data_IF_153430344820
#
_entry.id   IF_153430344820
#
_cell.length_a   1.000
_cell.length_b   1.000
_cell.length_c   1.000
_cell.angle_alpha   90.00
_cell.angle_beta   90.00
_cell.angle_gamma   90.00
#
_symmetry.space_group_name_H-M   'P 1'
#
loop_
_entity.id
_entity.type
_entity.pdbx_description
1 polymer ?
#
# COMPACT_ATOMS: atom_id res chain seq x y z
N UNK A 1 -30.08 -17.16 -26.83
CA UNK A 1 -28.31 -17.37 -27.35
C UNK A 1 -28.39 -16.01 -26.50
N UNK A 2 -27.75 -16.17 -24.63
CA UNK A 2 -27.55 -14.90 -23.88
C UNK A 2 -26.26 -14.63 -24.19
N UNK A 3 -25.77 -13.29 -24.68
CA UNK A 3 -24.63 -12.76 -24.72
C UNK A 3 -24.19 -12.61 -22.98
N UNK A 4 -23.22 -13.52 -22.86
CA UNK A 4 -22.20 -13.06 -21.49
C UNK A 4 -21.47 -12.20 -21.66
N UNK A 5 -22.33 -10.67 -21.70
CA UNK A 5 -21.48 -9.11 -21.16
C UNK A 5 -20.01 -9.52 -20.30
N UNK A 6 -19.22 -9.96 -20.27
CA UNK A 6 -17.90 -9.94 -19.70
C UNK A 6 -18.00 -8.53 -19.04
N UNK A 7 -18.22 -8.27 -18.00
CA UNK A 7 -18.10 -7.30 -16.91
C UNK A 7 -16.50 -7.11 -16.86
N UNK A 8 -15.56 -7.24 -17.89
CA UNK A 8 -14.19 -6.40 -17.52
C UNK A 8 -14.08 -5.12 -16.67
N UNK A 9 -14.02 -4.96 -15.09
CA UNK A 9 -14.15 -4.32 -14.28
C UNK A 9 -13.36 -3.27 -15.18
N UNK A 10 -13.34 -2.07 -15.73
CA UNK A 10 -12.46 -1.32 -16.35
C UNK A 10 -12.96 -0.08 -15.41
N UNK A 11 -12.25 0.56 -14.85
CA UNK A 11 -11.93 2.21 -14.04
C UNK A 11 -12.07 2.90 -15.17
N UNK A 12 -12.69 3.45 -15.91
CA UNK A 12 -13.35 4.65 -16.68
C UNK A 12 -12.26 6.03 -16.05
N UNK A 13 -11.59 6.27 -17.04
CA UNK A 13 -11.04 8.18 -16.40
C UNK A 13 -12.12 8.82 -17.36
N UNK A 14 -12.56 10.04 -16.50
CA UNK A 14 -13.32 11.44 -17.17
C UNK A 14 -12.71 12.60 -17.37
N UNK A 15 -12.52 13.14 -19.14
CA UNK A 15 -11.70 14.27 -18.67
C UNK A 15 -12.73 15.28 -19.32
N UNK A 16 -11.79 16.77 -18.62
CA UNK A 16 -12.32 18.08 -19.07
C UNK A 16 -11.71 18.57 -20.28
N UNK A 17 -12.29 19.20 -21.51
CA UNK A 17 -11.75 19.64 -22.47
C UNK A 17 -11.31 20.73 -22.15
N UNK A 18 -9.50 21.23 -21.80
CA UNK A 18 -9.33 23.04 -21.65
C UNK A 18 -9.11 23.18 -22.90
N UNK A 19 -9.71 24.16 -23.57
CA UNK A 19 -9.57 24.74 -24.62
C UNK A 19 -8.61 26.19 -24.54
N UNK A 20 -7.67 25.71 -25.48
CA UNK A 20 -6.51 27.18 -25.95
C UNK A 20 -6.63 27.50 -27.10
N UNK A 21 -7.69 28.13 -27.58
CA UNK A 21 -7.55 28.75 -29.37
C UNK A 21 -6.41 29.22 -29.53
N UNK A 22 -5.93 28.67 -30.72
CA UNK A 22 -4.80 29.16 -31.70
C UNK A 22 -4.81 30.42 -32.22
N UNK A 23 -4.45 31.25 -31.48
CA UNK A 23 -4.48 33.25 -31.95
C UNK A 23 -4.58 33.20 -33.81
N UNK A 24 -3.30 32.18 -33.72
CA UNK A 24 -2.40 32.37 -35.61
C UNK A 24 -3.91 31.54 -36.08
N UNK A 25 -4.46 30.16 -35.95
CA UNK A 25 -5.23 30.02 -36.96
C UNK A 25 -6.34 30.64 -37.39
N UNK A 26 -7.14 31.56 -36.34
CA UNK A 26 -7.59 32.60 -36.37
C UNK A 26 -7.61 33.40 -37.12
N UNK A 27 -6.69 34.45 -37.08
CA UNK A 27 -5.98 35.31 -38.13
C UNK A 27 -5.85 34.97 -39.55
N UNK A 28 -5.47 33.86 -39.74
CA UNK A 28 -5.33 33.35 -41.19
C UNK A 28 -6.62 33.14 -41.90
N UNK A 29 -7.46 32.87 -41.25
CA UNK A 29 -9.04 32.15 -41.64
C UNK A 29 -9.62 33.26 -41.60
N UNK A 30 -9.45 34.59 -41.11
CA UNK A 30 -10.30 35.65 -40.68
C UNK A 30 -9.56 36.09 -42.23
N UNK A 31 -8.07 36.26 -42.53
CA UNK A 31 -7.61 36.69 -43.60
C UNK A 31 -7.97 36.09 -45.18
N UNK A 32 -8.28 34.69 -45.32
CA UNK A 32 -8.90 33.88 -46.31
C UNK A 32 -9.68 34.55 -46.40
N UNK A 33 -10.92 34.57 -45.59
CA UNK A 33 -11.95 34.98 -45.99
C UNK A 33 -12.32 35.91 -46.74
N UNK A 34 -11.30 36.80 -45.82
CA UNK A 34 -11.74 38.31 -46.02
C UNK A 34 -11.07 38.39 -47.71
N UNK A 35 -10.51 37.69 -48.26
CA UNK A 35 -9.51 37.64 -49.58
C UNK A 35 -10.37 36.66 -50.56
N UNK A 36 -11.70 36.39 -50.27
CA UNK A 36 -12.76 35.08 -50.74
C UNK A 36 -13.93 36.03 -51.01
N UNK A 37 -14.46 36.28 -49.76
CA UNK A 37 -15.28 37.57 -49.62
C UNK A 37 -14.85 38.92 -51.04
N UNK A 38 -13.78 39.33 -51.18
CA UNK A 38 -13.19 39.95 -51.81
C UNK A 38 -13.33 39.62 -53.25
N UNK A 39 -12.75 38.65 -53.58
CA UNK A 39 -13.24 37.94 -54.94
C UNK A 39 -14.55 37.89 -55.48
N UNK A 40 -15.32 37.56 -54.82
CA UNK A 40 -16.90 37.41 -55.26
C UNK A 40 -17.61 38.82 -54.91
N UNK A 41 -17.40 39.42 -54.15
CA UNK A 41 -18.11 41.29 -54.06
C UNK A 41 -17.21 41.85 -55.10
N UNK A 42 -16.15 42.29 -55.29
CA UNK A 42 -15.58 43.50 -56.29
C UNK A 42 -14.57 42.96 -57.51
N UNK A 43 -15.45 41.61 -57.71
CA UNK A 43 -15.00 40.76 -59.14
C UNK A 43 -13.51 41.18 -59.44
N UNK A 44 -11.94 40.98 -58.50
CA UNK A 44 -11.03 40.70 -58.31
C UNK A 44 -10.45 39.30 -59.18
N UNK A 45 -10.04 39.62 -60.24
CA UNK A 45 -9.40 38.56 -61.24
C UNK A 45 -8.41 37.71 -60.25
N UNK A 46 -8.75 37.14 -59.48
CA UNK A 46 -7.50 36.01 -58.52
C UNK A 46 -7.51 35.24 -59.69
N UNK A 47 -6.36 34.63 -60.02
CA UNK A 47 -5.34 33.47 -60.66
C UNK A 47 -6.40 32.12 -60.05
N UNK A 48 -6.98 31.60 -60.89
CA UNK A 48 -7.54 30.21 -60.72
C UNK A 48 -7.14 29.29 -59.75
N UNK A 49 -5.67 29.63 -59.76
CA UNK A 49 -4.98 28.56 -59.19
C UNK A 49 -4.78 29.07 -57.38
N UNK A 50 -4.84 30.35 -57.53
CA UNK A 50 -5.18 31.24 -55.90
C UNK A 50 -6.13 30.82 -55.63
N UNK A 51 -7.66 30.78 -56.25
CA UNK A 51 -9.33 30.26 -55.57
C UNK A 51 -9.17 29.09 -54.96
N UNK A 52 -8.25 28.04 -55.76
CA UNK A 52 -8.32 26.67 -55.69
C UNK A 52 -7.87 26.79 -54.15
N UNK A 53 -6.54 27.12 -54.46
CA UNK A 53 -5.34 27.17 -53.20
C UNK A 53 -6.47 27.75 -52.12
N UNK A 54 -6.84 28.60 -51.81
CA UNK A 54 -7.89 29.08 -50.58
C UNK A 54 -9.49 28.42 -50.43
N UNK A 55 -9.47 27.30 -51.44
CA UNK A 55 -10.66 26.76 -51.23
C UNK A 55 -10.22 25.79 -50.58
N UNK A 56 -8.78 24.86 -50.39
CA UNK A 56 -8.48 24.09 -49.80
C UNK A 56 -7.59 24.40 -48.53
N UNK A 57 -7.73 25.86 -48.21
CA UNK A 57 -7.32 25.97 -47.02
C UNK A 57 -8.29 26.18 -46.26
N UNK A 58 -9.53 26.75 -47.20
CA UNK A 58 -10.85 27.01 -45.84
C UNK A 58 -11.42 25.20 -45.89
N UNK A 59 -10.97 23.93 -46.27
CA UNK A 59 -11.86 23.07 -46.27
C UNK A 59 -11.01 22.02 -45.44
N UNK A 60 -9.45 22.17 -45.13
CA UNK A 60 -8.92 21.97 -44.30
C UNK A 60 -8.92 22.78 -42.70
N UNK A 61 -9.50 23.72 -42.72
CA UNK A 61 -9.82 24.85 -42.01
C UNK A 61 -11.41 24.47 -41.30
N UNK A 62 -12.03 24.10 -41.74
CA UNK A 62 -13.41 23.61 -41.34
C UNK A 62 -13.50 21.66 -40.86
N UNK A 63 -12.39 20.82 -41.19
CA UNK A 63 -11.93 19.60 -40.80
C UNK A 63 -11.18 19.63 -39.59
N UNK A 64 -10.28 20.91 -39.43
CA UNK A 64 -9.73 21.21 -37.81
C UNK A 64 -10.93 21.52 -37.02
N UNK A 65 -11.69 22.45 -36.95
CA UNK A 65 -13.15 22.40 -36.26
C UNK A 65 -13.69 21.21 -36.13
N UNK A 66 -13.79 20.60 -37.12
CA UNK A 66 -14.69 19.42 -36.34
C UNK A 66 -13.76 18.65 -35.91
N UNK A 67 -12.66 18.50 -35.88
CA UNK A 67 -11.74 17.53 -35.56
C UNK A 67 -11.57 17.90 -34.03
N UNK A 68 -11.63 19.32 -33.55
CA UNK A 68 -11.65 19.76 -31.94
C UNK A 68 -12.65 19.56 -31.37
N UNK A 69 -14.35 19.89 -32.33
CA UNK A 69 -15.23 19.30 -31.88
C UNK A 69 -15.47 18.19 -31.07
N UNK A 70 -15.14 17.08 -32.12
CA UNK A 70 -15.62 15.60 -32.13
C UNK A 70 -14.69 15.08 -31.08
N UNK A 71 -13.15 15.13 -31.31
CA UNK A 71 -12.15 13.91 -30.82
C UNK A 71 -12.49 13.55 -29.21
N UNK A 72 -12.23 15.67 -28.78
CA UNK A 72 -12.32 14.93 -26.82
C UNK A 72 -13.85 14.60 -26.28
N UNK A 73 -14.44 14.46 -26.81
CA UNK A 73 -16.05 13.55 -26.58
C UNK A 73 -15.92 12.02 -27.04
N UNK A 74 -15.06 11.81 -27.39
CA UNK A 74 -14.89 10.44 -28.16
C UNK A 74 -13.75 9.43 -27.75
N UNK A 75 -12.83 10.13 -27.08
CA UNK A 75 -11.49 9.62 -26.43
C UNK A 75 -12.12 8.99 -24.76
N UNK A 76 -12.07 7.52 -24.80
CA UNK A 76 -11.95 6.95 -23.30
C UNK A 76 -10.29 6.14 -23.13
N UNK A 77 -10.14 6.66 -21.77
CA UNK A 77 -9.23 6.34 -21.76
C UNK A 77 -9.78 5.46 -19.87
N UNK A 78 -8.81 4.19 -19.83
CA UNK A 78 -8.97 3.80 -18.82
C UNK A 78 -7.84 2.35 -18.51
N UNK A 79 -7.79 2.61 -17.17
CA UNK A 79 -6.48 1.62 -16.72
C UNK A 79 -6.83 0.14 -16.21
N UNK A 80 -6.29 -0.85 -17.53
CA UNK A 80 -6.82 -2.30 -16.89
C UNK A 80 -6.56 -2.96 -15.61
N UNK A 81 -5.12 -2.74 -15.51
CA UNK A 81 -4.74 -3.38 -14.18
C UNK A 81 -6.04 -3.04 -13.01
N UNK A 82 -6.74 -4.09 -12.26
CA UNK A 82 -7.28 -3.96 -11.16
C UNK A 82 -6.74 -3.34 -9.96
N UNK A 83 -5.74 -4.47 -9.48
CA UNK A 83 -4.97 -4.08 -8.21
C UNK A 83 -3.44 -4.44 -8.45
N UNK A 84 -2.66 -3.71 -7.91
CA UNK A 84 -1.24 -4.02 -8.25
C UNK A 84 -0.58 -3.76 -7.28
N UNK A 85 0.04 -5.02 -6.93
CA UNK A 85 0.64 -5.45 -5.70
C UNK A 85 2.45 -5.98 -5.94
N UNK A 86 3.06 -5.30 -5.22
CA UNK A 86 4.54 -5.17 -5.80
C UNK A 86 5.13 -5.45 -4.56
N UNK A 87 6.57 -6.00 -4.17
CA UNK A 87 7.66 -5.15 -3.21
C UNK A 87 8.14 -4.55 -3.78
N UNK A 88 8.45 -3.56 -2.54
CA UNK A 88 9.96 -2.76 -3.26
C UNK A 88 10.96 -2.87 -3.96
N UNK A 89 11.36 -2.28 -4.96
CA UNK A 89 12.04 -2.83 -5.81
C UNK A 89 11.78 -3.57 -7.03
N UNK A 90 10.50 -4.48 -7.01
CA UNK A 90 10.32 -4.64 -8.37
C UNK A 90 9.54 -3.34 -9.25
N UNK A 91 9.80 -4.17 -10.50
CA UNK A 91 9.12 -3.58 -11.64
C UNK A 91 8.04 -4.07 -12.53
N UNK A 92 7.24 -3.17 -12.58
CA UNK A 92 6.19 -3.61 -13.16
C UNK A 92 5.73 -2.73 -14.66
N UNK A 93 4.16 -3.12 -15.48
CA UNK A 93 3.77 -1.93 -16.44
C UNK A 93 2.89 -1.75 -16.23
N UNK A 94 2.46 -0.51 -16.32
CA UNK A 94 0.94 -0.10 -16.18
C UNK A 94 0.30 -0.39 -17.68
N UNK A 95 -1.02 -0.89 -17.50
CA UNK A 95 -1.70 -0.88 -19.09
C UNK A 95 -2.73 -0.06 -18.94
N UNK A 96 -2.80 1.10 -19.71
CA UNK A 96 -3.62 2.13 -20.27
C UNK A 96 -4.45 1.53 -21.42
N UNK A 97 -5.89 1.38 -20.98
CA UNK A 97 -6.04 1.23 -22.59
C UNK A 97 -7.06 2.60 -23.60
N UNK A 98 -6.33 2.53 -23.93
CA UNK A 98 -7.27 4.01 -24.64
C UNK A 98 -8.35 3.20 -25.83
N UNK A 99 -9.33 4.09 -25.87
CA UNK A 99 -10.38 3.75 -26.84
C UNK A 99 -10.99 4.76 -27.32
N UNK A 100 -10.38 4.99 -28.95
CA UNK A 100 -11.10 5.73 -29.62
C UNK A 100 -12.69 5.35 -30.26
N UNK A 101 -13.87 6.02 -29.92
CA UNK A 101 -15.23 5.89 -30.16
C UNK A 101 -15.54 6.73 -31.76
N UNK A 102 -14.71 7.64 -31.81
CA UNK A 102 -14.58 8.71 -33.19
C UNK A 102 -14.48 8.22 -34.31
N UNK A 103 -14.90 8.73 -35.40
CA UNK A 103 -14.22 8.02 -36.53
C UNK A 103 -13.14 8.81 -37.66
N UNK A 104 -12.36 9.77 -36.75
CA UNK A 104 -10.90 10.37 -37.11
C UNK A 104 -10.20 9.31 -36.21
N UNK A 105 -8.99 9.30 -37.10
CA UNK A 105 -7.76 9.62 -36.26
C UNK A 105 -7.06 10.00 -35.15
N UNK A 106 -6.39 10.19 -34.11
CA UNK A 106 -5.64 10.28 -33.26
C UNK A 106 -4.38 9.98 -33.32
N UNK A 107 -3.33 10.53 -34.23
CA UNK A 107 -1.88 10.38 -34.56
C UNK A 107 -1.25 11.12 -33.41
N UNK A 108 0.06 10.38 -32.59
CA UNK A 108 0.91 10.73 -31.80
C UNK A 108 0.69 11.39 -30.39
N UNK A 109 -0.58 11.17 -30.28
CA UNK A 109 -1.16 12.17 -28.96
C UNK A 109 -0.25 11.58 -27.63
N UNK A 110 -0.12 12.67 -26.49
CA UNK A 110 0.84 12.52 -25.52
C UNK A 110 0.21 12.27 -24.56
N UNK A 111 0.25 11.28 -24.07
CA UNK A 111 -0.39 10.57 -22.69
C UNK A 111 0.77 10.86 -21.40
N UNK A 112 -0.03 12.03 -20.47
CA UNK A 112 0.87 12.49 -19.26
C UNK A 112 0.15 11.95 -17.89
N UNK A 113 1.16 11.27 -17.39
CA UNK A 113 0.59 10.68 -16.01
C UNK A 113 1.54 11.00 -15.01
N UNK A 114 1.12 11.82 -13.89
CA UNK A 114 1.41 11.98 -12.67
C UNK A 114 1.10 11.06 -11.64
N UNK A 115 2.07 10.39 -10.76
CA UNK A 115 1.75 9.75 -9.50
C UNK A 115 2.50 9.92 -8.43
N UNK A 116 2.18 9.11 -7.34
CA UNK A 116 3.25 9.62 -5.92
C UNK A 116 4.59 9.01 -6.56
N UNK A 117 5.60 9.63 -5.06
CA UNK A 117 7.01 9.51 -5.45
C UNK A 117 7.16 7.86 -5.04
N UNK A 118 6.10 7.05 -4.27
CA UNK A 118 6.75 5.81 -4.26
C UNK A 118 6.69 4.99 -5.28
N UNK A 119 6.42 5.22 -6.80
CA UNK A 119 6.95 4.69 -7.48
C UNK A 119 7.91 5.50 -8.51
N UNK A 120 8.39 5.05 -9.49
CA UNK A 120 9.27 5.86 -10.51
C UNK A 120 9.17 5.09 -11.68
N UNK A 121 8.89 6.39 -12.28
CA UNK A 121 8.67 5.60 -14.10
C UNK A 121 9.95 5.61 -14.84
N UNK A 122 10.33 4.87 -15.98
CA UNK A 122 11.58 4.39 -16.52
C UNK A 122 12.23 6.21 -16.65
N UNK A 123 11.12 6.60 -17.95
CA UNK A 123 11.10 8.07 -18.25
C UNK A 123 10.69 9.07 -17.65
N UNK A 124 11.22 9.10 -16.41
CA UNK A 124 11.07 10.35 -15.51
C UNK A 124 11.05 11.66 -15.71
N UNK A 125 9.82 12.36 -16.16
CA UNK A 125 10.18 14.04 -15.90
C UNK A 125 10.41 14.76 -15.05
N UNK A 126 11.68 14.92 -14.06
CA UNK A 126 12.18 15.62 -12.82
C UNK A 126 10.77 16.65 -12.59
N UNK A 127 9.57 16.79 -11.57
CA UNK A 127 9.13 17.90 -11.47
C UNK A 127 9.61 18.61 -10.25
N UNK A 128 9.71 19.94 -10.30
CA UNK A 128 9.77 20.94 -9.00
C UNK A 128 8.83 20.89 -7.82
N UNK A 129 7.92 20.12 -8.32
CA UNK A 129 7.24 19.47 -7.22
C UNK A 129 7.44 18.65 -6.26
N UNK A 130 7.23 18.43 -5.02
CA UNK A 130 7.96 17.70 -4.09
C UNK A 130 7.04 16.13 -4.22
N UNK A 131 7.63 15.27 -3.79
CA UNK A 131 6.61 13.90 -3.48
C UNK A 131 5.35 13.84 -5.09
N UNK A 132 6.02 13.75 -6.43
CA UNK A 132 5.50 13.56 -7.47
C UNK A 132 6.50 12.78 -8.15
N UNK A 133 6.20 12.05 -9.54
CA UNK A 133 6.62 11.77 -10.62
C UNK A 133 5.80 11.97 -11.65
N UNK A 134 6.53 11.95 -12.76
CA UNK A 134 5.43 12.23 -13.96
C UNK A 134 6.22 11.67 -15.17
N UNK A 135 5.42 10.72 -16.09
CA UNK A 135 5.94 10.72 -17.21
C UNK A 135 4.97 11.05 -18.54
N UNK A 136 5.42 10.94 -20.11
CA UNK A 136 5.02 11.18 -20.82
C UNK A 136 5.49 10.28 -21.90
N UNK A 137 3.78 9.28 -22.43
CA UNK A 137 4.34 8.70 -23.35
C UNK A 137 3.39 8.64 -24.48
N UNK A 138 3.99 8.24 -25.56
CA UNK A 138 3.14 8.91 -26.96
C UNK A 138 2.15 7.52 -27.50
N UNK A 139 0.99 8.12 -27.93
CA UNK A 139 0.38 6.87 -28.73
C UNK A 139 -0.55 7.33 -29.60
N UNK A 140 -0.97 6.19 -30.81
CA UNK A 140 -1.83 6.17 -31.41
C UNK A 140 -2.85 5.66 -31.81
N UNK A 141 -4.09 5.96 -32.07
CA UNK A 141 -5.33 5.26 -31.81
C UNK A 141 -6.26 5.38 -33.06
N UNK A 142 -6.36 4.34 -33.99
CA UNK A 142 -7.28 4.38 -35.35
C UNK A 142 -8.39 4.63 -34.39
N UNK A 143 -9.75 5.13 -35.92
CA UNK A 143 -10.83 5.76 -35.48
C UNK A 143 -11.74 3.54 -35.63
N UNK A 144 -12.70 3.84 -34.26
CA UNK A 144 -13.31 2.90 -34.22
C UNK A 144 -12.39 1.73 -33.38
N UNK A 145 -11.15 2.11 -32.26
CA UNK A 145 -10.43 0.83 -32.43
C UNK A 145 -9.84 1.20 -30.99
N UNK A 146 -9.09 0.36 -30.43
CA UNK A 146 -8.31 0.56 -28.77
C UNK A 146 -7.25 0.69 -28.86
N UNK A 147 -6.45 0.86 -28.22
CA UNK A 147 -4.96 0.97 -28.10
C UNK A 147 -4.57 1.04 -26.81
N UNK A 148 -3.46 -0.64 -26.38
CA UNK A 148 -2.55 -0.32 -24.93
C UNK A 148 -1.73 -0.18 -24.97
N UNK A 149 -1.84 1.55 -24.02
CA UNK A 149 -0.46 2.40 -23.58
C UNK A 149 0.14 1.39 -22.54
N UNK A 150 1.22 0.52 -22.48
CA UNK A 150 2.48 0.12 -21.57
C UNK A 150 3.21 1.38 -20.83
N UNK A 151 3.25 1.26 -19.78
CA UNK A 151 4.13 2.43 -19.00
C UNK A 151 4.74 1.71 -17.80
N UNK A 152 5.85 1.12 -18.63
CA UNK A 152 6.74 0.77 -17.04
C UNK A 152 7.29 1.52 -15.96
N UNK A 153 6.98 0.93 -14.88
CA UNK A 153 7.30 1.73 -13.57
C UNK A 153 7.63 0.86 -12.71
N UNK A 154 8.92 1.49 -11.64
CA UNK A 154 9.29 0.61 -10.35
C UNK A 154 9.29 1.06 -8.96
N UNK A 155 8.94 0.00 -8.11
CA UNK A 155 8.65 0.68 -6.83
C UNK A 155 9.77 0.61 -6.32
N UNK A 156 9.13 2.06 -5.93
CA UNK A 156 10.81 2.84 -5.09
C UNK A 156 10.36 2.71 -3.37
N UNK A 157 9.26 3.08 -2.86
CA UNK A 157 9.45 3.20 -1.36
C UNK A 157 8.16 2.50 -1.27
N UNK A 158 8.15 1.48 -0.01
CA UNK A 158 6.82 1.29 0.41
C UNK A 158 5.62 2.39 0.63
N UNK A 159 4.49 2.02 0.54
CA UNK A 159 3.50 2.86 0.65
C UNK A 159 2.13 2.45 -0.36
N UNK A 160 1.40 3.31 -0.21
CA UNK A 160 -0.31 2.66 -1.36
C UNK A 160 0.20 4.65 -2.32
N UNK A 161 0.68 4.11 -3.07
CA UNK A 161 0.77 5.33 -4.50
C UNK A 161 -0.31 5.01 -5.20
N UNK A 162 -0.84 6.80 -5.30
CA UNK A 162 -1.94 7.18 -5.96
C UNK A 162 -1.57 7.60 -7.37
N UNK A 163 -2.14 7.10 -8.38
CA UNK A 163 -2.41 8.20 -9.83
C UNK A 163 -2.95 9.27 -9.02
N UNK A 164 -2.42 10.20 -9.57
CA UNK A 164 -2.99 12.11 -9.21
C UNK A 164 -3.90 12.23 -10.53
N UNK A 165 -2.66 12.31 -11.22
CA UNK A 165 -3.36 13.00 -12.52
C UNK A 165 -2.90 12.11 -13.90
N UNK A 166 -4.40 12.29 -14.34
CA UNK A 166 -4.03 11.69 -16.20
C UNK A 166 -4.16 13.17 -17.27
N UNK A 167 -3.51 13.28 -18.09
CA UNK A 167 -3.67 14.45 -19.00
C UNK A 167 -3.43 13.68 -20.50
N UNK A 168 -3.91 13.79 -21.31
CA UNK A 168 -3.82 13.72 -22.94
C UNK A 168 -3.63 15.28 -23.67
N UNK A 169 -2.46 15.53 -24.07
CA UNK A 169 -2.33 15.95 -25.44
C UNK A 169 -2.58 15.41 -26.46
N UNK A 170 -3.43 16.26 -27.54
CA UNK A 170 -4.22 15.29 -28.89
C UNK A 170 -3.48 17.03 -29.62
N UNK A 171 -2.05 16.57 -30.15
CA UNK A 171 -2.16 17.06 -31.79
C UNK A 171 -3.30 17.50 -32.44
N UNK A 172 -3.43 18.74 -33.01
CA UNK A 172 -4.38 18.88 -34.11
C UNK A 172 -3.88 18.18 -35.59
N UNK A 173 -4.59 17.66 -36.76
CA UNK A 173 -4.65 17.15 -37.82
C UNK A 173 -3.54 17.87 -38.30
N UNK A 174 -3.31 18.91 -38.44
CA UNK A 174 -2.42 19.70 -39.59
C UNK A 174 -1.17 20.41 -38.45
N UNK A 175 -1.18 20.05 -36.92
CA UNK A 175 -0.08 20.83 -36.15
C UNK A 175 -0.25 21.83 -36.00
N UNK A 176 -1.08 22.54 -35.85
CA UNK A 176 -1.20 23.95 -35.62
C UNK A 176 -1.93 24.37 -33.93
N UNK A 177 -0.68 23.47 -33.00
CA UNK A 177 -1.31 23.57 -31.63
C UNK A 177 -1.82 21.80 -31.48
N UNK A 178 -2.28 21.89 -30.17
CA UNK A 178 -2.51 21.03 -29.32
C UNK A 178 -4.08 21.11 -28.71
N UNK A 179 -4.74 19.78 -28.64
CA UNK A 179 -6.05 20.07 -27.68
C UNK A 179 -5.72 19.19 -26.41
N UNK A 180 -5.86 19.76 -25.60
CA UNK A 180 -5.52 19.78 -24.15
C UNK A 180 -6.89 19.22 -23.14
N UNK A 181 -6.47 17.87 -22.48
CA UNK A 181 -8.00 16.73 -22.38
C UNK A 181 -6.80 17.01 -20.80
N UNK A 182 -8.14 17.76 -20.01
CA UNK A 182 -7.26 17.40 -18.62
C UNK A 182 -8.47 16.63 -17.39
N UNK A 183 -7.68 15.67 -17.02
CA UNK A 183 -8.75 14.96 -16.25
C UNK A 183 -9.70 15.52 -15.17
N UNK A 184 -10.78 15.27 -14.99
CA UNK A 184 -11.60 15.56 -14.40
C UNK A 184 -12.22 15.04 -13.31
N UNK A 185 -12.10 15.60 -11.79
CA UNK A 185 -12.45 14.51 -11.01
C UNK A 185 -10.54 13.79 -10.28
N UNK A 186 -11.22 13.03 -9.18
CA UNK A 186 -9.83 12.52 -8.91
C UNK A 186 -10.05 11.43 -9.12
N UNK A 187 -8.59 10.60 -9.91
CA UNK A 187 -8.22 9.30 -10.16
C UNK A 187 -8.34 8.56 -8.49
N UNK A 188 -8.58 7.57 -8.76
CA UNK A 188 -8.93 6.38 -7.13
C UNK A 188 -7.84 5.18 -7.32
N UNK A 189 -7.39 4.75 -8.23
CA UNK A 189 -6.23 3.93 -9.26
C UNK A 189 -5.16 3.64 -8.13
N UNK A 190 -5.17 2.94 -6.72
CA UNK A 190 -3.91 2.72 -6.21
C UNK A 190 -3.17 1.70 -6.59
N UNK A 191 -1.63 1.48 -6.28
CA UNK A 191 -0.64 0.67 -6.58
C UNK A 191 -0.26 0.65 -5.38
N UNK A 192 0.21 -0.73 -4.87
CA UNK A 192 0.14 -0.70 -3.34
C UNK A 192 1.53 -1.62 -3.28
N UNK A 193 2.62 -0.96 -2.92
CA UNK A 193 3.59 -1.37 -2.53
C UNK A 193 4.38 -1.68 -1.42
N UNK A 194 4.40 -2.95 -1.19
CA UNK A 194 4.69 -4.17 0.09
C UNK A 194 6.08 -3.26 0.58
N UNK A 195 6.59 -3.71 1.73
CA UNK A 195 7.96 -3.58 2.29
C UNK A 195 8.94 -4.11 1.71
N UNK A 196 10.21 -3.91 1.71
CA UNK A 196 11.12 -4.83 0.96
C UNK A 196 10.99 -6.35 1.98
N UNK A 197 11.21 -7.33 1.01
CA UNK A 197 10.99 -9.07 1.57
C UNK A 197 12.75 -9.01 1.74
N UNK A 198 12.77 -9.17 2.60
CA UNK A 198 14.20 -9.76 3.10
C UNK A 198 14.49 -11.05 3.10
N UNK A 199 15.49 -11.56 2.38
CA UNK A 199 16.06 -13.08 1.98
C UNK A 199 16.79 -13.82 2.99
N UNK A 200 17.56 -12.88 3.49
CA UNK A 200 18.49 -13.63 4.80
C UNK A 200 18.14 -12.45 5.57
N UNK A 201 18.54 -12.57 6.81
CA UNK A 201 18.31 -12.22 8.35
C UNK A 201 19.01 -11.45 8.32
N UNK A 202 19.33 -9.46 8.53
CA UNK A 202 20.54 -9.02 9.37
C UNK A 202 20.47 -9.68 10.69
N UNK A 203 19.76 -10.64 11.57
CA UNK A 203 20.51 -11.27 12.24
C UNK A 203 20.29 -12.86 12.50
N UNK A 204 20.81 -13.86 13.48
CA UNK A 204 20.39 -14.77 13.74
C UNK A 204 19.22 -15.57 14.53
N UNK A 205 18.08 -15.59 14.29
CA UNK A 205 16.57 -15.07 14.83
C UNK A 205 16.75 -16.62 15.22
N UNK A 206 16.97 -17.85 14.82
CA UNK A 206 16.83 -19.50 14.58
C UNK A 206 16.46 -20.00 15.68
N UNK A 207 17.46 -19.67 16.70
CA UNK A 207 17.39 -20.28 18.04
C UNK A 207 16.59 -19.74 19.31
N UNK A 208 16.55 -18.47 19.33
CA UNK A 208 15.81 -17.38 20.75
C UNK A 208 13.96 -17.50 20.32
N UNK A 209 13.57 -17.39 18.89
CA UNK A 209 12.20 -17.36 19.59
C UNK A 209 11.09 -18.38 18.40
N UNK A 210 11.79 -19.79 18.14
CA UNK A 210 11.69 -20.57 17.37
C UNK A 210 11.79 -21.80 18.48
N UNK A 211 12.70 -21.19 19.45
CA UNK A 211 13.08 -22.69 20.40
C UNK A 211 12.11 -22.22 21.64
N UNK A 212 10.55 -22.59 21.27
CA UNK A 212 9.76 -22.11 22.15
C UNK A 212 8.22 -23.64 22.11
N UNK A 213 9.09 -25.07 21.98
CA UNK A 213 8.24 -26.48 22.17
C UNK A 213 8.91 -26.07 23.46
N UNK A 214 9.46 -25.42 24.44
CA UNK A 214 9.61 -25.62 25.90
C UNK A 214 9.07 -25.58 26.61
N UNK A 215 8.31 -26.98 27.16
CA UNK A 215 7.66 -26.45 28.20
C UNK A 215 7.59 -25.40 29.44
N UNK A 216 7.02 -24.05 29.30
CA UNK A 216 7.57 -22.62 29.93
C UNK A 216 6.86 -23.44 31.33
N UNK A 217 7.98 -23.47 32.73
CA UNK A 217 7.58 -23.86 33.94
C UNK A 217 6.40 -23.15 34.76
N UNK A 218 5.94 -21.95 34.11
CA UNK A 218 4.69 -21.31 34.26
C UNK A 218 4.00 -20.89 33.37
N UNK A 219 3.10 -21.96 32.60
CA UNK A 219 2.04 -22.00 31.71
C UNK A 219 1.03 -21.37 32.80
N UNK A 220 -0.16 -20.67 32.68
CA UNK A 220 -0.80 -20.25 32.84
C UNK A 220 -1.87 -21.08 33.05
N UNK A 221 -2.67 -21.89 31.94
CA UNK A 221 -3.16 -22.89 31.54
C UNK A 221 -2.98 -23.96 31.61
N UNK A 222 -3.19 -25.03 32.16
CA UNK A 222 -3.01 -27.20 32.07
C UNK A 222 -4.00 -27.44 31.22
N UNK A 223 -4.08 -28.32 30.31
CA UNK A 223 -4.97 -28.70 29.48
C UNK A 223 -5.57 -29.96 30.24
N UNK A 224 -6.71 -29.66 30.97
CA UNK A 224 -7.16 -31.39 31.43
C UNK A 224 -7.09 -32.51 30.88
N UNK A 225 -7.66 -32.48 29.50
CA UNK A 225 -7.45 -33.92 29.00
C UNK A 225 -6.11 -34.42 28.78
N UNK A 226 -4.80 -33.38 29.08
CA UNK A 226 -3.69 -34.10 28.45
C UNK A 226 -2.61 -34.39 30.03
N UNK A 227 -3.11 -35.50 30.68
CA UNK A 227 -2.39 -35.92 32.00
C UNK A 227 -0.99 -37.07 31.82
N UNK A 228 0.14 -36.09 31.91
CA UNK A 228 1.23 -36.88 31.80
C UNK A 228 1.55 -37.99 32.92
N UNK A 229 1.05 -37.54 33.81
CA UNK A 229 1.43 -38.74 34.99
C UNK A 229 0.63 -37.74 36.68
N UNK A 230 1.58 -38.60 37.27
CA UNK A 230 0.78 -38.21 38.67
C UNK A 230 1.84 -38.11 39.74
N UNK A 231 1.78 -37.10 41.06
CA UNK A 231 3.24 -36.47 41.68
C UNK A 231 2.01 -37.04 43.24
N UNK A 232 2.75 -36.85 44.34
CA UNK A 232 2.23 -36.85 45.75
C UNK A 232 1.61 -35.72 45.95
N UNK A 233 0.27 -35.84 46.56
CA UNK A 233 -0.48 -34.63 47.19
C UNK A 233 -0.01 -33.26 47.49
N UNK A 234 0.72 -31.98 47.50
CA UNK A 234 1.13 -31.34 48.45
C UNK A 234 -0.10 -30.46 48.87
N UNK A 235 -0.35 -30.10 50.61
CA UNK A 235 -1.40 -29.38 50.81
C UNK A 235 -1.60 -27.95 50.20
N UNK A 236 -0.90 -27.45 49.06
CA UNK A 236 -1.33 -26.68 48.38
C UNK A 236 -1.72 -26.41 47.22
N UNK A 237 -1.91 -28.28 47.04
CA UNK A 237 -2.65 -28.49 45.41
C UNK A 237 -4.22 -28.81 45.42
N UNK A 238 -4.88 -28.32 44.57
CA UNK A 238 -6.32 -28.17 44.82
C UNK A 238 -6.48 -29.45 44.91
N UNK A 239 -8.15 -30.08 45.52
CA UNK A 239 -8.62 -31.35 45.42
C UNK A 239 -9.03 -31.52 44.49
N UNK A 240 -9.67 -30.91 43.50
CA UNK A 240 -10.24 -30.98 42.19
C UNK A 240 -9.24 -31.69 41.18
N UNK A 241 -7.63 -31.73 41.27
CA UNK A 241 -6.85 -32.23 40.67
C UNK A 241 -6.24 -33.52 41.18
N UNK A 242 -7.27 -33.97 41.95
CA UNK A 242 -6.57 -35.58 42.51
C UNK A 242 -6.74 -36.83 41.55
N UNK A 243 -5.90 -37.60 41.63
CA UNK A 243 -5.92 -38.76 40.67
C UNK A 243 -6.68 -39.82 41.60
N UNK A 244 -7.81 -39.85 41.83
CA UNK A 244 -8.36 -41.17 42.81
C UNK A 244 -8.11 -42.28 42.35
N UNK A 245 -8.34 -42.62 41.04
CA UNK A 245 -7.84 -44.25 40.87
C UNK A 245 -6.39 -45.01 41.32
N UNK A 246 -5.22 -43.98 41.27
CA UNK A 246 -4.12 -43.67 41.65
C UNK A 246 -3.84 -43.66 42.67
N UNK A 247 -4.52 -42.74 43.59
CA UNK A 247 -4.38 -42.87 45.23
C UNK A 247 -5.11 -43.42 45.86
N UNK A 248 -5.86 -44.59 45.13
CA UNK A 248 -6.62 -45.55 45.62
C UNK A 248 -5.46 -47.05 45.30
N UNK A 249 -5.10 -46.97 44.70
CA UNK A 249 -3.87 -48.19 44.29
C UNK A 249 -2.31 -48.10 45.14
N UNK A 250 -2.63 -46.81 45.46
CA UNK A 250 -0.97 -46.11 46.56
C UNK A 250 -1.16 -46.14 47.63
N UNK A 251 -2.77 -46.08 48.23
CA UNK A 251 -3.08 -45.82 49.34
C UNK A 251 -2.46 -44.09 49.93
N UNK A 252 -2.09 -43.12 48.90
CA UNK A 252 -1.65 -42.25 49.65
C UNK A 252 -2.74 -40.89 48.38
N UNK A 253 -2.84 -40.09 48.47
CA UNK A 253 -3.16 -39.17 47.73
C UNK A 253 -2.59 -38.43 46.57
N UNK A 254 -2.28 -38.77 45.73
CA UNK A 254 -2.04 -38.24 44.51
C UNK A 254 -2.65 -37.00 43.75
N UNK A 255 -1.53 -36.41 43.15
CA UNK A 255 -2.31 -35.42 42.29
C UNK A 255 -1.76 -35.55 40.58
N UNK A 256 -3.27 -35.16 39.51
CA UNK A 256 -2.98 -35.41 38.23
C UNK A 256 -2.01 -34.02 38.07
N UNK A 257 -0.89 -34.78 37.09
CA UNK A 257 -0.16 -33.88 36.54
C UNK A 257 -0.30 -33.33 34.69
N UNK A 258 -0.60 -32.25 35.14
CA UNK A 258 -1.12 -32.19 33.60
C UNK A 258 0.03 -31.05 32.62
N UNK A 259 0.10 -31.64 31.18
CA UNK A 259 1.14 -31.30 29.95
C UNK A 259 0.52 -29.83 30.19
N UNK A 260 1.78 -28.91 30.70
CA UNK A 260 2.11 -27.36 29.96
C UNK A 260 1.34 -26.91 28.61
N UNK A 261 1.25 -27.13 27.97
CA UNK A 261 0.60 -26.58 26.30
C UNK A 261 0.57 -25.24 26.60
N UNK A 262 1.70 -24.53 25.80
CA UNK A 262 1.65 -23.18 25.48
C UNK A 262 1.75 -22.67 24.04
N UNK A 263 0.67 -22.97 23.23
CA UNK A 263 0.54 -22.34 21.72
C UNK A 263 1.72 -21.36 21.76
N UNK A 264 2.41 -21.04 21.10
CA UNK A 264 2.95 -20.45 20.29
C UNK A 264 2.38 -19.57 19.61
N UNK A 265 2.45 -18.14 20.34
CA UNK A 265 2.02 -16.97 19.55
C UNK A 265 2.32 -15.85 19.42
N UNK A 266 2.26 -14.44 18.80
CA UNK A 266 3.16 -13.09 18.53
C UNK A 266 2.40 -12.69 18.58
N UNK A 267 2.63 -11.22 19.50
CA UNK A 267 1.83 -9.74 19.17
C UNK A 267 3.21 -8.98 19.00
N UNK A 268 2.72 -8.24 17.30
CA UNK A 268 3.96 -7.45 17.49
C UNK A 268 3.55 -6.03 17.91
N UNK A 269 3.96 -5.11 18.72
CA UNK A 269 3.49 -3.71 18.36
C UNK A 269 4.42 -3.14 18.00
N UNK A 270 3.78 -1.95 17.02
CA UNK A 270 4.63 -1.21 16.15
C UNK A 270 5.09 0.06 16.59
N UNK A 271 5.53 0.84 17.20
CA UNK A 271 5.92 2.24 17.40
C UNK A 271 6.42 3.37 15.96
N UNK A 272 5.24 3.70 15.88
CA UNK A 272 5.34 4.82 14.85
C UNK A 272 5.90 6.26 15.32
N UNK A 273 6.26 6.33 16.65
CA UNK A 273 6.86 7.86 17.46
C UNK A 273 7.96 7.69 17.52
N UNK A 274 8.85 8.71 17.36
CA UNK A 274 10.41 9.32 18.09
C UNK A 274 9.86 9.82 19.35
N UNK A 275 11.06 9.89 20.09
CA UNK A 275 11.50 10.53 21.73
C UNK A 275 11.12 12.05 21.52
N UNK A 276 11.39 12.19 20.00
CA UNK A 276 11.74 14.39 20.28
C UNK A 276 10.38 14.97 19.43
N UNK A 277 9.68 13.76 19.34
CA UNK A 277 8.01 14.84 18.44
C UNK A 277 7.40 13.83 18.15
N UNK A 278 5.93 13.60 17.86
CA UNK A 278 5.28 12.91 16.59
C UNK A 278 5.58 12.68 15.43
N UNK A 279 6.95 12.86 15.49
CA UNK A 279 7.77 12.39 14.03
C UNK A 279 8.01 10.75 14.42
N UNK A 280 8.25 9.98 12.85
CA UNK A 280 8.34 8.87 12.83
C UNK A 280 10.09 8.32 13.14
N UNK A 281 10.13 7.32 13.82
CA UNK A 281 11.30 7.02 14.05
C UNK A 281 12.03 6.81 12.37
N UNK A 282 13.49 7.26 13.09
CA UNK A 282 14.35 7.18 11.59
C UNK A 282 14.73 6.06 11.25
N UNK A 283 14.65 5.22 11.90
CA UNK A 283 14.82 3.63 11.30
C UNK A 283 13.51 3.14 10.83
N UNK A 284 12.59 3.76 11.21
CA UNK A 284 11.08 2.91 10.77
C UNK A 284 10.99 1.90 9.60
N UNK A 285 11.62 2.32 8.32
CA UNK A 285 11.56 1.54 7.04
C UNK A 285 12.25 0.50 7.60
N UNK A 286 13.72 0.33 7.94
CA UNK A 286 14.27 -0.85 8.25
C UNK A 286 13.72 -2.18 9.54
N UNK A 287 12.78 -1.49 10.38
CA UNK A 287 11.69 -1.99 11.09
C UNK A 287 10.91 -2.60 10.97
N UNK A 288 10.10 -1.69 9.97
CA UNK A 288 8.98 -2.74 9.13
C UNK A 288 9.53 -3.80 8.41
N UNK A 289 10.10 -3.20 7.52
CA UNK A 289 11.14 -4.77 6.59
C UNK A 289 11.68 -5.75 7.70
N UNK A 290 12.29 -5.85 8.92
CA UNK A 290 12.76 -6.56 9.90
C UNK A 290 10.99 -7.29 10.16
N UNK A 291 10.09 -6.99 10.44
CA UNK A 291 8.60 -7.06 10.73
C UNK A 291 8.24 -8.06 9.62
N UNK A 292 8.33 -7.62 8.36
CA UNK A 292 7.95 -8.28 6.87
C UNK A 292 8.18 -9.58 6.63
N UNK A 293 9.85 -9.63 7.27
CA UNK A 293 10.78 -10.71 7.35
C UNK A 293 10.18 -11.49 8.34
N UNK A 294 9.95 -11.33 9.76
CA UNK A 294 9.39 -12.15 10.80
C UNK A 294 8.43 -12.61 10.41
N UNK A 295 7.23 -11.65 9.80
CA UNK A 295 5.76 -12.32 9.66
C UNK A 295 5.64 -13.12 8.71
N UNK A 296 6.32 -13.45 7.29
CA UNK A 296 6.59 -14.42 6.36
C UNK A 296 7.62 -15.52 7.30
N UNK A 297 8.24 -15.49 8.41
CA UNK A 297 8.89 -16.84 8.64
C UNK A 297 7.95 -17.56 9.36
N UNK A 298 6.82 -16.53 10.42
CA UNK A 298 5.88 -16.92 11.17
C UNK A 298 4.36 -17.41 10.15
N UNK A 299 4.85 -17.13 9.20
CA UNK A 299 3.80 -17.27 8.23
C UNK A 299 4.28 -19.31 7.55
N UNK A 300 5.29 -19.21 7.35
CA UNK A 300 6.05 -20.23 6.79
C UNK A 300 6.09 -21.48 8.02
N UNK A 301 6.21 -21.25 9.12
CA UNK A 301 6.02 -22.08 10.15
C UNK A 301 4.91 -22.58 11.55
N UNK A 302 3.70 -21.59 10.16
CA UNK A 302 2.46 -21.42 10.97
C UNK A 302 1.87 -20.77 12.22
N UNK A 303 3.20 -20.27 12.85
CA UNK A 303 2.77 -19.32 13.91
C UNK A 303 1.59 -18.61 14.15
N UNK A 304 0.88 -18.17 15.09
CA UNK A 304 0.03 -17.59 14.96
C UNK A 304 0.22 -16.26 15.13
N UNK A 305 -0.15 -15.10 14.43
CA UNK A 305 0.56 -13.91 15.14
C UNK A 305 -0.37 -12.57 15.04
N UNK A 306 -0.37 -11.44 16.03
CA UNK A 306 -1.47 -10.17 15.05
C UNK A 306 0.09 -9.10 15.37
N UNK A 307 -0.64 -8.25 14.90
CA UNK A 307 0.28 -6.80 14.57
C UNK A 307 -0.45 -5.31 15.35
N UNK A 308 -0.19 -4.82 15.84
CA UNK A 308 -0.71 -3.52 16.47
C UNK A 308 0.29 -1.90 15.79
N UNK A 309 0.11 -1.33 15.60
CA UNK A 309 0.01 0.13 15.75
C UNK A 309 -0.09 0.99 16.78
N UNK A 310 0.66 1.66 16.60
CA UNK A 310 -0.13 3.11 17.41
C UNK A 310 -0.49 4.25 17.05
N UNK A 311 -1.03 3.92 15.15
CA UNK A 311 -1.75 4.94 14.39
C UNK A 311 -3.39 4.65 14.23
N UNK A 312 -3.95 6.08 14.55
CA UNK A 312 -4.98 6.29 15.34
C UNK A 312 -6.00 5.76 13.74
N UNK A 313 -6.83 5.01 13.58
CA UNK A 313 -7.83 4.98 12.73
C UNK A 313 -8.57 6.06 12.73
N UNK A 314 -9.66 6.23 11.47
CA UNK A 314 -10.42 7.48 11.30
C UNK A 314 -11.58 7.10 11.83
N UNK A 315 -12.54 5.83 12.12
CA UNK A 315 -13.90 5.52 12.42
C UNK A 315 -14.13 4.97 13.91
N UNK A 316 -12.97 4.93 14.72
CA UNK A 316 -13.08 4.85 16.25
C UNK A 316 -12.09 5.01 16.30
N UNK A 317 -11.68 5.47 17.59
CA UNK A 317 -10.35 5.16 18.87
C UNK A 317 -9.81 3.93 19.09
N UNK A 318 -9.20 3.43 17.83
CA UNK A 318 -9.16 2.03 17.26
C UNK A 318 -7.89 2.05 17.11
N UNK A 319 -6.87 1.40 16.98
CA UNK A 319 -5.68 1.28 16.42
C UNK A 319 -5.37 0.93 15.17
N UNK A 320 -4.54 1.25 14.33
CA UNK A 320 -4.75 0.17 12.94
C UNK A 320 -4.10 -1.26 13.47
N UNK A 321 -4.52 -1.97 13.66
CA UNK A 321 -4.35 -3.57 13.75
C UNK A 321 -4.79 -4.57 13.20
N UNK A 322 -4.20 -5.42 13.24
CA UNK A 322 -4.56 -7.14 12.57
C UNK A 322 -4.24 -8.12 13.74
N UNK A 323 -5.67 -8.37 14.13
CA UNK A 323 -6.31 -9.74 14.67
C UNK A 323 -5.37 -10.34 14.34
N UNK A 324 -5.25 -11.68 15.29
CA UNK A 324 -4.80 -12.82 15.71
C UNK A 324 -5.16 -14.13 14.18
N UNK A 325 -4.10 -14.31 13.28
CA UNK A 325 -4.49 -15.28 11.99
C UNK A 325 -2.72 -16.12 12.11
N UNK A 326 -2.85 -16.60 11.03
CA UNK A 326 -1.56 -17.27 10.35
C UNK A 326 -2.04 -17.91 8.95
N UNK A 327 -0.81 -18.21 8.06
CA UNK A 327 -0.36 -18.86 7.25
C UNK A 327 -0.36 -17.72 6.29
N UNK A 328 -0.28 -18.02 4.73
CA UNK A 328 0.29 -17.36 3.83
C UNK A 328 -1.03 -15.97 3.57
N UNK A 329 -2.12 -16.17 3.61
CA UNK A 329 -3.53 -15.10 3.26
C UNK A 329 -3.28 -14.29 4.57
N UNK A 330 -3.24 -14.91 6.08
CA UNK A 330 -2.76 -13.61 6.80
C UNK A 330 -1.50 -12.61 6.65
N UNK A 331 -0.67 -13.70 5.82
CA UNK A 331 1.16 -12.80 5.83
C UNK A 331 0.10 -12.04 4.74
N UNK A 332 0.03 -12.27 3.82
CA UNK A 332 -0.57 -11.00 2.63
C UNK A 332 -1.73 -10.27 3.39
N UNK A 333 -2.48 -9.96 3.84
CA UNK A 333 -3.44 -9.15 4.91
C UNK A 333 -2.71 -7.85 5.30
N UNK A 334 -1.04 -8.89 6.37
CA UNK A 334 -0.30 -8.13 6.92
C UNK A 334 0.79 -7.21 5.93
N UNK A 335 0.90 -7.63 4.74
CA UNK A 335 1.49 -6.56 3.87
C UNK A 335 0.96 -5.69 3.73
N UNK A 336 -0.43 -5.60 3.21
CA UNK A 336 -1.01 -4.76 2.95
C UNK A 336 -1.95 -3.35 4.43
N UNK A 337 -1.51 -4.17 5.67
CA UNK A 337 -1.22 -3.04 6.42
C UNK A 337 -0.22 -2.85 6.69
N UNK A 338 0.68 -3.20 6.98
CA UNK A 338 2.23 -2.81 6.86
C UNK A 338 2.97 -1.64 5.48
N UNK A 339 1.93 -1.88 4.43
CA UNK A 339 2.25 -0.82 3.66
C UNK A 339 0.98 0.23 3.38
N UNK A 340 -0.09 0.57 4.38
CA UNK A 340 -0.70 1.26 4.68
C UNK A 340 -0.15 2.39 5.50
N UNK A 341 0.98 1.91 6.50
CA UNK A 341 1.06 2.85 7.45
C UNK A 341 1.91 4.21 6.85
N UNK A 342 1.52 5.19 6.95
CA UNK A 342 2.26 6.37 6.57
C UNK A 342 2.58 7.01 7.88
N UNK A 343 3.28 7.49 7.74
CA UNK A 343 4.59 8.16 8.56
C UNK A 343 4.12 9.17 9.22
N UNK A 344 3.36 10.05 8.23
CA UNK A 344 2.44 11.26 8.21
C UNK A 344 1.43 11.89 9.33
N UNK A 345 0.81 10.18 9.64
CA UNK A 345 -0.37 10.01 10.01
C UNK A 345 -0.60 10.17 11.50
N UNK A 346 -1.52 10.91 11.67
CA UNK A 346 -1.51 10.85 13.67
C UNK A 346 -1.35 9.67 14.62
N UNK A 347 -0.71 9.72 15.17
CA UNK A 347 -0.30 8.51 16.05
C UNK A 347 -0.87 8.69 17.89
N UNK A 348 -1.08 7.81 18.11
CA UNK A 348 -1.16 7.89 19.59
C UNK A 348 0.10 7.72 20.54
N UNK A 349 -0.06 7.58 21.69
CA UNK A 349 1.17 7.43 22.72
C UNK A 349 1.91 5.87 22.87
N UNK A 350 2.29 5.06 23.23
CA UNK A 350 2.58 3.65 23.00
C UNK A 350 2.15 3.13 24.10
N UNK A 351 2.47 3.84 25.59
CA UNK A 351 1.77 3.33 25.99
C UNK A 351 0.66 3.74 26.51
N UNK A 352 -0.14 4.04 25.59
CA UNK A 352 -1.09 3.53 25.53
C UNK A 352 -1.98 2.13 24.55
N UNK A 353 -1.07 2.41 23.47
CA UNK A 353 -1.12 1.02 22.98
C UNK A 353 -1.10 -0.23 23.59
N UNK A 354 0.07 -0.21 24.41
CA UNK A 354 0.81 -1.48 25.32
C UNK A 354 -0.73 -1.59 26.35
N UNK A 355 -1.02 -0.48 27.46
CA UNK A 355 -2.08 -0.52 27.86
C UNK A 355 -3.69 -1.32 27.34
N UNK A 356 -3.73 -0.81 26.23
CA UNK A 356 -4.92 -1.36 25.38
C UNK A 356 -5.28 -2.74 25.37
N UNK A 357 -3.71 -3.13 24.65
CA UNK A 357 -3.51 -4.35 24.42
C UNK A 357 -3.53 -5.45 25.94
N UNK A 358 -3.04 -5.46 26.71
CA UNK A 358 -2.61 -5.64 27.72
C UNK A 358 -3.95 -5.89 28.54
N UNK A 359 -5.59 -5.09 28.35
CA UNK A 359 -6.49 -4.96 28.77
C UNK A 359 -7.37 -5.68 28.14
N UNK A 360 -7.50 -5.89 26.50
CA UNK A 360 -8.33 -6.03 25.85
C UNK A 360 -7.79 -6.84 24.66
N UNK A 361 -6.74 -7.54 24.92
CA UNK A 361 -6.32 -8.54 23.56
C UNK A 361 -5.86 -9.94 24.41
N UNK A 362 -6.02 -11.10 24.27
CA UNK A 362 -4.90 -12.24 24.95
C UNK A 362 -3.67 -12.44 24.83
N UNK A 363 -3.33 -12.56 25.64
CA UNK A 363 -1.89 -12.90 26.19
C UNK A 363 -1.29 -13.92 25.23
N UNK A 364 0.04 -13.35 24.46
CA UNK A 364 0.93 -13.75 23.49
C UNK A 364 1.60 -14.89 24.30
N UNK A 365 2.20 -15.62 23.63
CA UNK A 365 3.55 -16.29 24.17
C UNK A 365 4.60 -15.33 24.34
N UNK A 366 5.22 -14.70 23.34
CA UNK A 366 5.69 -13.37 22.53
C UNK A 366 5.55 -12.64 22.62
N UNK A 367 5.82 -11.44 22.81
CA UNK A 367 5.69 -9.87 22.31
C UNK A 367 7.06 -9.40 21.85
N UNK A 368 6.85 -8.99 20.35
CA UNK A 368 7.72 -8.21 19.72
C UNK A 368 7.44 -7.09 20.04
N UNK A 369 8.12 -5.78 20.46
CA UNK A 369 7.96 -4.23 20.19
C UNK A 369 9.05 -3.59 19.42
N UNK A 370 8.82 -2.50 19.12
CA UNK A 370 9.92 -1.60 18.41
C UNK A 370 9.76 0.06 19.13
N UNK A 371 10.97 0.52 18.55
CA UNK A 371 11.11 2.09 19.66
C UNK A 371 12.21 1.75 20.66
N UNK A 372 12.13 2.87 21.37
CA UNK A 372 12.68 2.74 22.56
C UNK A 372 11.88 3.04 23.57
N UNK A 373 12.43 2.69 24.70
CA UNK A 373 11.11 2.46 26.08
C UNK A 373 11.40 3.79 27.05
N UNK A 374 10.12 4.35 27.54
CA UNK A 374 10.31 4.85 29.00
C UNK A 374 9.97 4.25 30.05
N UNK A 375 9.75 4.76 31.52
CA UNK A 375 9.45 4.18 32.38
C UNK A 375 7.70 4.06 32.55
N UNK A 376 7.48 4.58 31.89
CA UNK A 376 5.85 4.08 31.77
C UNK A 376 5.31 2.52 30.57
N UNK A 377 6.58 2.47 29.81
CA UNK A 377 6.38 1.72 28.72
C UNK A 377 6.71 0.39 29.48
N UNK A 378 8.39 0.55 30.36
CA UNK A 378 8.86 -0.27 31.19
C UNK A 378 8.10 -1.08 32.24
N UNK A 379 7.15 0.02 32.67
CA UNK A 379 6.33 -0.88 33.79
C UNK A 379 5.28 -1.66 32.67
N UNK A 380 4.68 -1.94 31.89
CA UNK A 380 3.82 -2.15 31.14
C UNK A 380 4.57 -3.28 30.48
N UNK A 381 5.63 -3.49 30.27
CA UNK A 381 6.79 -4.67 29.84
C UNK A 381 6.62 -5.62 31.03
N UNK A 382 6.82 -5.00 32.15
CA UNK A 382 7.16 -5.90 33.46
C UNK A 382 6.13 -6.45 33.60
N UNK A 383 4.53 -6.02 33.31
CA UNK A 383 3.33 -6.54 34.32
C UNK A 383 2.67 -7.85 32.97
N UNK A 384 3.75 -7.43 31.74
CA UNK A 384 3.41 -8.44 30.35
C UNK A 384 4.41 -9.64 31.11
N UNK A 385 5.80 -9.49 31.35
CA UNK A 385 6.84 -10.52 32.16
C UNK A 385 5.88 -11.27 33.21
N UNK A 386 5.27 -10.48 33.82
CA UNK A 386 5.18 -11.09 35.50
C UNK A 386 3.56 -12.18 34.87
N UNK A 387 3.10 -11.97 33.57
CA UNK A 387 2.36 -13.03 33.30
C UNK A 387 3.19 -13.88 32.40
N UNK A 388 3.94 -14.03 32.35
CA UNK A 388 4.83 -15.24 31.84
C UNK A 388 5.31 -15.26 30.05
N UNK A 389 4.80 -13.84 29.56
CA UNK A 389 4.82 -13.80 28.15
C UNK A 389 6.81 -13.10 27.70
N UNK A 390 7.21 -13.93 27.29
CA UNK A 390 9.02 -13.50 26.57
C UNK A 390 8.74 -11.89 25.78
N UNK A 391 9.29 -11.05 26.00
CA UNK A 391 9.60 -10.11 25.33
C UNK A 391 10.68 -9.68 24.69
N UNK A 392 10.65 -9.17 23.41
CA UNK A 392 11.52 -9.34 22.31
C UNK A 392 11.14 -7.35 21.89
N UNK A 393 12.62 -7.19 21.85
CA UNK A 393 12.39 -5.86 20.77
C UNK A 393 13.29 -5.72 19.49
N UNK A 394 12.57 -5.49 18.74
CA UNK A 394 12.48 -5.15 16.82
C UNK A 394 13.45 -3.62 16.92
N UNK A 395 14.89 -4.18 16.42
CA UNK A 395 15.42 -2.88 16.29
C UNK A 395 16.05 -3.06 14.69
N UNK A 396 16.87 -2.38 14.13
CA UNK A 396 17.78 -2.37 12.37
C UNK A 396 18.73 -3.21 12.74
N UNK A 397 19.00 -3.57 13.67
CA UNK A 397 20.23 -4.33 13.68
C UNK A 397 19.63 -6.13 13.95
N UNK A 398 17.91 -6.03 14.33
CA UNK A 398 17.31 -7.49 14.35
C UNK A 398 16.50 -7.06 15.61
N UNK A 399 16.83 -8.70 16.11
CA UNK A 399 15.50 -8.76 17.59
C UNK A 399 15.83 -9.67 18.43
N UNK A 400 16.38 -8.55 19.64
CA UNK A 400 16.85 -8.89 20.81
C UNK A 400 15.77 -9.69 22.05
N UNK A 401 16.11 -10.66 23.19
CA UNK A 401 15.25 -10.44 24.12
C UNK A 401 15.46 -9.30 24.59
N UNK A 402 14.25 -9.18 25.35
CA UNK A 402 13.93 -7.59 26.11
C UNK A 402 13.59 -8.59 27.50
N UNK A 403 14.92 -7.73 28.71
CA UNK A 403 14.52 -7.85 30.10
C UNK A 403 14.00 -6.91 30.75
N UNK A 404 12.78 -6.54 31.24
CA UNK A 404 12.80 -4.80 31.72
C UNK A 404 13.37 -5.16 33.15
N UNK A 405 13.28 -6.05 33.76
CA UNK A 405 13.70 -5.47 35.36
C UNK A 405 15.03 -5.62 35.68
N UNK A 406 16.32 -6.07 34.36
CA UNK A 406 17.39 -5.86 34.89
C UNK A 406 17.52 -4.69 34.69
N UNK A 407 16.85 -3.66 33.64
CA UNK A 407 17.18 -2.17 33.42
C UNK A 407 16.98 -0.85 34.55
N UNK A 408 15.26 -1.47 35.10
CA UNK A 408 14.93 -0.32 36.15
C UNK A 408 15.91 -0.39 37.43
N UNK A 409 16.42 -1.65 37.62
CA UNK A 409 17.55 -1.56 38.53
C UNK A 409 19.02 -1.44 38.30
N UNK A 410 18.97 -0.40 37.30
CA UNK A 410 20.47 -0.03 36.23
C UNK A 410 20.27 2.06 36.82
N UNK A 411 19.28 2.48 37.32
CA UNK A 411 19.55 3.91 37.58
C UNK A 411 19.91 3.58 39.34
N UNK A 412 21.00 3.53 39.13
CA UNK A 412 21.99 3.89 40.85
C UNK A 412 22.41 5.09 40.17
N UNK A 413 22.19 6.52 40.71
CA UNK A 413 22.80 7.77 40.61
C UNK A 413 24.79 7.54 41.30
N UNK A 414 25.35 7.64 40.48
CA UNK A 414 26.85 8.01 41.24
C UNK A 414 26.90 9.31 42.18
#
# INVERSE_FOLDING_TARGET
MLKFRSNMGYRRMHYRTQYRPSKSMAFFTGAVLILLIMNILYSVDLNPLLVLALGFFMSFFVLDLIYEKIVPGKLVASIRNKDIRLFKGQENVLEIEIRNEGWMPILNAAFRLTAGDDIQFEKDISLKTRYQTETIASFTVMPKSSTILKVPFKARKRGVSKIIRTDIEVPRIFGFGSLFLVQSGRSSHEIMVYPEQLHTPPFDMRNKMIQGLFIQRKAMFNDPMLTVGTRDYHQRDSMRDVHWKASAKTGELKTRIYEKTTHLSWMIAINLRSEKNYAPPANIEAVIENITYLTSRAAELQIPYSVFTNLSSFDSNTFLSRVEGSGGLHYKSTLEVLARINTLSFTLSFDRLLKHLYLHEALPSHLLFTGRTDPAIEELLMSFQAKGVEIFQVEESGVQPYNAYRRSGSRVPI
#
